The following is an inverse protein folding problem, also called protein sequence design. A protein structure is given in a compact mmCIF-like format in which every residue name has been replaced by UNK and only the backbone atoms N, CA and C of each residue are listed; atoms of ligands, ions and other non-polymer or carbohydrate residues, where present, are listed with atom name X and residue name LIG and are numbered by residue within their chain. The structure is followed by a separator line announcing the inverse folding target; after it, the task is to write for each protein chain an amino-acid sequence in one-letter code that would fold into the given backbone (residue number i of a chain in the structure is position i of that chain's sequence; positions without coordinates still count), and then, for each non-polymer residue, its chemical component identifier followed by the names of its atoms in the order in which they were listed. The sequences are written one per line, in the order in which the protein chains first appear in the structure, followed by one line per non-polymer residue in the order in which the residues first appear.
data_IF_999187502558
#
_entry.id   IF_999187502558
#
_cell.length_a   1.000
_cell.length_b   1.000
_cell.length_c   1.000
_cell.angle_alpha   90.00
_cell.angle_beta   90.00
_cell.angle_gamma   90.00
#
_symmetry.space_group_name_H-M   'P 1'
#
loop_
_entity.id
_entity.type
_entity.pdbx_description
1 polymer ?
#
# COMPACT_ATOMS: atom_id res chain seq x y z
N UNK A 1 -50.33 -10.37 -69.71
CA UNK A 1 -48.98 -10.94 -69.80
C UNK A 1 -47.81 -10.08 -69.05
N UNK A 2 -48.08 -9.70 -68.24
CA UNK A 2 -47.14 -8.95 -67.39
C UNK A 2 -47.14 -9.78 -65.79
N UNK A 3 -47.43 -10.80 -65.41
CA UNK A 3 -47.28 -11.99 -64.62
C UNK A 3 -45.95 -12.48 -64.81
N UNK A 4 -45.41 -12.91 -65.90
CA UNK A 4 -44.19 -14.04 -65.82
C UNK A 4 -42.89 -12.95 -65.59
N UNK A 5 -42.70 -11.66 -66.35
CA UNK A 5 -41.71 -10.96 -66.04
C UNK A 5 -41.09 -10.43 -64.18
N UNK A 6 -42.33 -10.38 -63.71
CA UNK A 6 -42.22 -9.88 -62.53
C UNK A 6 -41.88 -10.98 -61.53
N UNK A 7 -42.82 -12.25 -61.45
CA UNK A 7 -41.81 -13.67 -60.80
C UNK A 7 -40.41 -13.75 -61.09
N UNK A 8 -40.15 -13.53 -62.23
CA UNK A 8 -38.64 -14.14 -62.47
C UNK A 8 -37.78 -12.76 -61.93
N UNK A 9 -37.85 -11.88 -61.55
CA UNK A 9 -37.21 -10.54 -61.11
C UNK A 9 -37.24 -11.18 -59.81
N UNK A 10 -38.67 -11.29 -59.02
CA UNK A 10 -38.39 -11.65 -57.79
C UNK A 10 -37.69 -12.97 -57.31
N UNK A 11 -37.72 -14.32 -58.31
CA UNK A 11 -36.94 -15.25 -58.10
C UNK A 11 -35.62 -15.06 -58.13
N UNK A 12 -34.92 -14.32 -58.58
CA UNK A 12 -33.65 -13.81 -58.68
C UNK A 12 -33.09 -13.14 -58.14
N UNK A 13 -34.07 -11.73 -57.47
CA UNK A 13 -33.61 -11.20 -56.13
C UNK A 13 -33.88 -12.01 -54.54
N UNK A 14 -34.82 -12.86 -55.13
CA UNK A 14 -34.46 -14.01 -53.91
C UNK A 14 -32.86 -14.50 -53.68
N UNK A 15 -32.56 -15.32 -54.60
CA UNK A 15 -31.14 -16.20 -55.43
C UNK A 15 -29.93 -15.13 -54.60
N UNK A 16 -30.21 -14.18 -55.30
CA UNK A 16 -28.82 -12.96 -54.92
C UNK A 16 -28.49 -12.89 -53.54
N UNK A 17 -30.21 -12.29 -52.88
CA UNK A 17 -30.17 -12.14 -51.63
C UNK A 17 -29.34 -13.25 -50.73
N UNK A 18 -29.95 -14.66 -50.83
CA UNK A 18 -29.49 -15.71 -50.36
C UNK A 18 -28.04 -16.24 -50.73
N UNK A 19 -27.25 -15.48 -51.49
CA UNK A 19 -26.05 -15.75 -52.03
C UNK A 19 -25.42 -14.86 -51.27
N UNK A 20 -25.53 -13.53 -51.24
CA UNK A 20 -25.08 -13.00 -50.73
C UNK A 20 -25.09 -13.02 -48.78
N UNK A 21 -26.31 -13.55 -47.96
CA UNK A 21 -26.15 -14.17 -46.61
C UNK A 21 -25.61 -15.18 -46.08
N UNK A 22 -25.04 -15.92 -47.35
CA UNK A 22 -24.36 -17.39 -47.22
C UNK A 22 -22.96 -16.67 -47.07
N UNK A 23 -22.43 -15.90 -48.23
CA UNK A 23 -21.13 -15.06 -47.94
C UNK A 23 -20.38 -14.51 -47.22
N UNK A 24 -21.56 -13.58 -46.82
CA UNK A 24 -21.33 -12.78 -45.39
C UNK A 24 -21.06 -13.23 -44.15
N UNK A 25 -22.28 -14.92 -43.76
CA UNK A 25 -21.84 -15.79 -43.09
C UNK A 25 -20.42 -16.38 -42.72
N UNK A 26 -20.06 -16.77 -43.83
CA UNK A 26 -18.80 -17.49 -44.27
C UNK A 26 -17.82 -16.40 -43.75
N UNK A 27 -17.92 -15.34 -43.99
CA UNK A 27 -16.68 -14.15 -44.01
C UNK A 27 -16.61 -13.95 -41.79
N UNK A 28 -18.03 -14.21 -41.47
CA UNK A 28 -18.04 -13.98 -40.33
C UNK A 28 -17.62 -15.04 -38.87
N UNK A 29 -17.62 -16.08 -39.72
CA UNK A 29 -17.23 -17.86 -39.07
C UNK A 29 -15.99 -17.53 -39.01
N UNK A 30 -15.07 -17.29 -40.51
CA UNK A 30 -13.49 -16.65 -40.46
C UNK A 30 -12.89 -15.97 -39.49
N UNK A 31 -14.06 -14.90 -39.48
CA UNK A 31 -13.09 -14.22 -38.58
C UNK A 31 -13.61 -14.54 -36.76
N UNK A 32 -14.28 -15.29 -36.62
CA UNK A 32 -14.60 -16.33 -35.25
C UNK A 32 -12.82 -17.27 -35.02
N UNK A 33 -12.89 -17.85 -36.10
CA UNK A 33 -12.40 -19.09 -36.12
C UNK A 33 -10.63 -18.60 -35.85
N UNK A 34 -10.49 -17.45 -36.41
CA UNK A 34 -8.84 -16.73 -36.24
C UNK A 34 -8.77 -16.04 -35.17
N UNK A 35 -10.05 -15.39 -34.39
CA UNK A 35 -10.21 -14.92 -32.87
C UNK A 35 -9.66 -16.32 -32.10
N UNK A 36 -10.53 -17.24 -32.25
CA UNK A 36 -10.18 -18.41 -31.18
C UNK A 36 -9.01 -18.78 -31.63
N UNK A 37 -8.58 -19.00 -32.71
CA UNK A 37 -6.77 -19.55 -32.75
C UNK A 37 -5.96 -18.43 -32.22
N UNK A 38 -6.04 -17.02 -32.33
CA UNK A 38 -5.57 -15.91 -31.33
C UNK A 38 -5.34 -16.02 -29.95
N UNK A 39 -7.08 -16.55 -29.53
CA UNK A 39 -7.19 -16.56 -28.39
C UNK A 39 -6.19 -17.74 -27.50
N UNK A 40 -6.09 -18.89 -28.40
CA UNK A 40 -5.43 -20.11 -27.98
C UNK A 40 -4.13 -20.04 -27.88
N UNK A 41 -3.59 -19.29 -29.30
CA UNK A 41 -1.84 -18.99 -28.78
C UNK A 41 -1.56 -17.90 -27.61
N UNK A 42 -2.71 -16.98 -27.26
CA UNK A 42 -2.22 -15.48 -26.61
C UNK A 42 -2.32 -16.58 -25.14
N UNK A 43 -2.95 -17.28 -25.13
CA UNK A 43 -3.12 -18.55 -23.37
C UNK A 43 -1.72 -19.17 -23.54
N UNK A 44 -1.50 -19.50 -24.69
CA UNK A 44 -0.42 -20.46 -24.49
C UNK A 44 0.86 -20.07 -24.04
N UNK A 45 0.56 -18.76 -24.85
CA UNK A 45 2.33 -17.44 -24.49
C UNK A 45 2.00 -16.95 -22.96
N UNK A 46 0.87 -17.02 -22.26
CA UNK A 46 0.67 -16.51 -21.28
C UNK A 46 0.76 -17.51 -20.08
N UNK A 47 0.44 -18.67 -20.28
CA UNK A 47 0.94 -19.64 -19.52
C UNK A 47 2.63 -20.65 -19.35
N UNK A 48 3.14 -20.09 -20.46
CA UNK A 48 4.57 -20.10 -20.89
C UNK A 48 5.65 -19.05 -20.02
N UNK A 49 5.17 -17.83 -20.35
CA UNK A 49 5.62 -16.95 -19.68
C UNK A 49 5.45 -16.95 -17.79
N UNK A 50 4.35 -17.71 -17.47
CA UNK A 50 4.05 -17.61 -16.36
C UNK A 50 4.86 -18.38 -15.52
N UNK A 51 5.02 -19.71 -15.90
CA UNK A 51 6.37 -20.84 -15.84
C UNK A 51 7.54 -20.57 -16.01
N UNK A 52 7.96 -19.86 -17.33
CA UNK A 52 9.06 -19.09 -17.09
C UNK A 52 9.55 -18.32 -15.47
N UNK A 53 8.62 -17.62 -15.43
CA UNK A 53 8.61 -16.23 -14.40
C UNK A 53 8.74 -17.11 -12.78
N UNK A 54 7.82 -18.06 -12.79
CA UNK A 54 7.88 -18.99 -11.49
C UNK A 54 9.03 -19.44 -11.42
N UNK A 55 9.90 -20.29 -12.63
CA UNK A 55 11.10 -20.88 -12.66
C UNK A 55 12.03 -20.35 -12.42
N UNK A 56 12.18 -19.02 -12.52
CA UNK A 56 13.01 -17.61 -12.39
C UNK A 56 12.90 -17.07 -11.02
N UNK A 57 11.73 -16.86 -10.19
CA UNK A 57 11.48 -16.65 -8.94
C UNK A 57 12.08 -17.91 -7.83
N UNK A 58 11.61 -19.25 -8.26
CA UNK A 58 12.40 -20.47 -7.58
C UNK A 58 14.14 -20.41 -7.83
N UNK A 59 14.37 -19.85 -8.69
CA UNK A 59 16.06 -19.86 -8.86
C UNK A 59 16.56 -18.83 -8.20
N UNK A 60 16.08 -17.73 -8.34
CA UNK A 60 16.67 -16.48 -7.50
C UNK A 60 16.59 -16.66 -5.79
N UNK A 61 15.41 -17.57 -5.61
CA UNK A 61 15.03 -17.63 -4.08
C UNK A 61 15.68 -18.86 -3.51
N UNK A 62 16.46 -19.69 -4.55
CA UNK A 62 17.37 -20.99 -4.12
C UNK A 62 19.02 -20.21 -3.82
N UNK A 63 19.11 -19.28 -4.83
CA UNK A 63 20.41 -18.51 -4.59
C UNK A 63 20.56 -17.54 -3.53
N UNK A 64 19.39 -16.69 -2.86
CA UNK A 64 19.46 -15.94 -1.79
C UNK A 64 19.43 -16.93 -0.47
N UNK A 65 18.78 -17.94 -0.31
CA UNK A 65 18.83 -18.71 0.24
C UNK A 65 20.30 -19.80 0.76
N UNK A 66 20.78 -19.94 -0.62
CA UNK A 66 22.28 -20.11 -0.77
C UNK A 66 23.36 -19.23 0.13
N UNK A 67 23.44 -17.73 -0.02
CA UNK A 67 24.39 -17.12 -0.02
C UNK A 67 23.43 -16.32 1.60
N UNK A 68 22.36 -16.63 2.34
CA UNK A 68 22.11 -16.64 3.45
C UNK A 68 22.83 -17.86 4.46
N UNK A 69 22.81 -18.91 4.15
CA UNK A 69 22.92 -19.91 4.79
C UNK A 69 24.72 -19.91 4.30
N UNK A 70 25.46 -19.52 3.44
CA UNK A 70 26.78 -19.63 3.66
C UNK A 70 27.07 -18.37 4.57
N UNK A 71 26.34 -17.10 4.55
CA UNK A 71 27.22 -15.94 5.40
C UNK A 71 26.95 -16.22 7.16
N UNK A 72 25.56 -16.90 7.01
CA UNK A 72 25.09 -17.21 8.45
C UNK A 72 26.50 -18.57 9.06
N UNK A 73 27.14 -19.38 7.90
CA UNK A 73 28.42 -19.88 8.64
C UNK A 73 29.65 -19.59 8.72
N UNK A 74 29.44 -18.12 7.95
CA UNK A 74 30.92 -17.28 8.06
C UNK A 74 30.65 -16.14 9.31
N UNK A 75 29.67 -16.14 9.77
CA UNK A 75 29.23 -15.36 11.00
C UNK A 75 29.48 -16.53 11.79
N UNK A 76 29.07 -17.66 12.20
CA UNK A 76 29.24 -18.61 12.91
C UNK A 76 30.60 -19.30 13.19
N UNK A 77 31.79 -18.86 12.01
CA UNK A 77 32.67 -19.26 12.20
C UNK A 77 34.06 -17.85 12.49
N UNK A 78 33.29 -17.01 12.29
CA UNK A 78 33.62 -15.55 13.25
C UNK A 78 33.70 -15.87 14.64
N UNK A 79 32.21 -16.16 15.48
CA UNK A 79 32.11 -15.89 16.51
C UNK A 79 32.61 -17.26 17.16
N UNK A 80 33.13 -18.35 16.76
CA UNK A 80 33.82 -19.41 17.23
C UNK A 80 35.42 -18.53 17.82
N UNK A 81 36.08 -18.18 16.67
CA UNK A 81 37.37 -17.47 16.84
C UNK A 81 37.52 -16.31 17.70
N UNK A 82 36.26 -15.72 17.66
CA UNK A 82 36.40 -14.54 18.65
C UNK A 82 35.76 -15.30 19.88
N UNK A 83 34.92 -16.21 20.36
CA UNK A 83 35.23 -16.97 21.20
C UNK A 83 36.16 -17.53 22.06
N UNK A 84 36.94 -18.20 20.94
CA UNK A 84 38.13 -18.70 21.45
C UNK A 84 39.37 -17.89 22.22
N UNK A 85 39.29 -16.55 21.36
CA UNK A 85 40.37 -15.64 21.23
C UNK A 85 39.89 -14.90 22.50
N UNK A 86 38.50 -14.64 22.79
CA UNK A 86 37.79 -14.09 23.97
C UNK A 86 38.54 -15.37 25.71
N UNK A 87 38.74 -16.49 25.51
CA UNK A 87 38.83 -17.51 26.11
C UNK A 87 40.38 -17.91 26.76
N UNK A 88 40.96 -17.38 25.25
CA UNK A 88 42.52 -17.02 25.82
C UNK A 88 43.00 -15.85 26.39
N UNK A 89 42.88 -14.93 26.09
CA UNK A 89 42.80 -13.74 26.72
C UNK A 89 42.52 -13.73 28.06
N UNK A 90 41.11 -14.24 28.46
CA UNK A 90 40.23 -14.78 29.50
C UNK A 90 41.90 -15.24 30.51
N UNK A 91 42.03 -16.30 29.81
CA UNK A 91 42.98 -17.41 30.90
C UNK A 91 44.64 -16.74 31.20
N UNK A 92 44.83 -15.76 29.97
CA UNK A 92 46.29 -15.20 30.11
C UNK A 92 46.17 -14.07 30.93
N UNK A 93 45.11 -13.34 31.33
CA UNK A 93 44.78 -12.57 32.31
C UNK A 93 43.98 -12.74 33.59
N UNK A 94 43.28 -14.39 33.31
CA UNK A 94 42.64 -14.84 34.63
C UNK A 94 43.83 -15.28 35.63
N UNK A 95 45.06 -15.74 35.37
CA UNK A 95 46.64 -15.77 35.80
C UNK A 95 46.97 -14.96 36.34
N UNK A 96 46.63 -13.43 36.15
CA UNK A 96 47.31 -12.47 36.71
C UNK A 96 46.11 -12.49 37.83
N UNK A 97 45.21 -12.89 37.79
CA UNK A 97 44.11 -12.84 39.60
C UNK A 97 45.16 -13.10 41.02
N UNK A 98 46.34 -13.50 41.11
CA UNK A 98 46.37 -14.31 41.79
C UNK A 98 47.51 -13.03 42.24
N UNK A 99 46.56 -11.42 42.97
CA UNK A 99 47.69 -10.62 43.68
C UNK A 99 46.30 -10.21 44.42
N UNK A 100 46.38 -9.50 45.43
CA UNK A 100 45.47 -8.70 46.37
C UNK A 100 45.24 -7.41 46.05
N UNK A 101 44.75 -7.38 44.75
CA UNK A 101 44.24 -5.70 44.59
C UNK A 101 43.33 -5.29 45.64
N UNK A 102 43.28 -3.68 45.65
CA UNK A 102 42.42 -3.40 47.22
C UNK A 102 41.33 -3.53 46.95
N UNK A 103 40.82 -3.66 47.79
CA UNK A 103 39.02 -3.89 47.85
C UNK A 103 38.38 -2.71 47.78
N UNK A 104 37.81 -2.37 46.52
CA UNK A 104 37.21 -1.03 46.72
C UNK A 104 35.59 -2.00 46.98
N UNK A 105 35.30 -1.23 48.02
CA UNK A 105 33.89 -1.44 48.29
C UNK A 105 32.83 -0.36 47.35
N UNK A 106 31.57 -1.28 47.36
CA UNK A 106 30.52 -0.12 46.33
C UNK A 106 30.18 0.90 46.88
N UNK A 107 30.81 1.73 46.69
CA UNK A 107 30.16 3.51 46.88
C UNK A 107 30.91 4.25 46.00
N UNK A 108 29.71 5.12 45.11
CA UNK A 108 29.92 5.94 44.68
C UNK A 108 30.56 5.98 42.81
N UNK A 109 29.75 5.31 42.25
CA UNK A 109 29.88 5.93 40.85
C UNK A 109 28.38 6.10 40.17
N UNK A 110 27.86 7.08 40.79
CA UNK A 110 27.14 8.05 39.67
C UNK A 110 27.46 9.47 39.48
N UNK A 111 28.41 9.35 38.59
CA UNK A 111 28.73 10.50 37.53
C UNK A 111 28.33 9.78 35.93
N UNK A 112 27.27 10.44 35.62
CA UNK A 112 26.69 10.55 34.24
C UNK A 112 27.80 12.26 33.53
N UNK A 113 27.96 11.75 32.59
CA UNK A 113 28.28 12.45 31.75
C UNK A 113 27.85 14.01 31.20
N UNK A 114 27.80 15.44 31.83
CA UNK A 114 27.53 16.53 31.68
C UNK A 114 27.20 16.75 30.14
N UNK A 115 26.14 17.22 29.72
CA UNK A 115 25.98 17.92 28.58
C UNK A 115 24.51 18.45 27.93
N UNK A 116 24.07 19.21 28.66
CA UNK A 116 23.34 20.45 27.79
C UNK A 116 22.58 21.17 28.85
N UNK A 117 22.96 22.79 28.42
CA UNK A 117 22.73 24.28 29.19
C UNK A 117 20.95 23.81 29.22
N UNK A 118 20.72 24.37 30.04
CA UNK A 118 19.43 24.62 30.65
C UNK A 118 19.63 26.02 31.00
N UNK A 119 18.94 26.82 29.95
CA UNK A 119 18.54 28.42 29.99
C UNK A 119 17.38 28.61 30.96
N UNK A 120 17.83 29.63 32.01
CA UNK A 120 17.04 30.73 32.43
C UNK A 120 15.56 29.81 33.33
N UNK A 121 15.47 29.91 34.31
CA UNK A 121 14.49 29.69 35.94
C UNK A 121 13.19 31.15 35.51
N UNK A 122 13.08 31.10 35.33
CA UNK A 122 12.01 32.49 35.97
C UNK A 122 11.97 32.38 37.75
N UNK A 123 11.89 33.81 37.98
CA UNK A 123 11.32 34.14 39.35
C UNK A 123 10.22 33.94 39.75
N UNK A 124 9.55 33.67 40.89
CA UNK A 124 8.13 33.25 41.26
C UNK A 124 7.76 34.69 41.71
N UNK A 125 6.76 34.94 41.96
CA UNK A 125 5.24 35.01 43.14
C UNK A 125 5.64 37.07 43.13
N UNK A 126 4.10 37.30 42.68
CA UNK A 126 3.51 37.66 43.63
C UNK A 126 2.55 39.19 43.33
N UNK A 127 1.34 39.19 43.28
CA UNK A 127 0.07 40.33 43.47
C UNK A 127 -0.06 41.48 42.49
N UNK A 128 -0.90 41.51 41.96
CA UNK A 128 -1.70 42.33 41.21
C UNK A 128 -1.95 43.61 41.98
N UNK A 129 -2.79 44.79 41.36
CA UNK A 129 -3.48 44.69 40.10
C UNK A 129 -3.12 46.12 39.53
N UNK A 130 -4.32 46.80 38.48
CA UNK A 130 -5.08 48.06 37.77
C UNK A 130 -4.15 48.66 36.78
N UNK A 131 -4.67 48.64 35.61
CA UNK A 131 -5.09 49.94 34.73
C UNK A 131 -4.32 50.63 34.05
N UNK A 132 -4.63 51.02 32.68
CA UNK A 132 -4.35 52.40 32.10
C UNK A 132 -3.04 52.11 30.57
N UNK A 133 -4.45 52.04 29.48
CA UNK A 133 -3.95 52.75 28.06
C UNK A 133 -3.57 53.77 28.93
N UNK A 134 -3.03 54.90 27.69
CA UNK A 134 -2.73 54.87 26.58
C UNK A 134 -1.37 55.39 25.46
N UNK A 135 -0.88 55.14 24.16
CA UNK A 135 -1.38 56.14 22.90
C UNK A 135 0.31 57.18 22.72
N UNK A 136 0.10 56.48 21.02
CA UNK A 136 0.98 57.87 20.54
C UNK A 136 2.31 58.91 21.38
N UNK A 137 3.49 58.90 20.17
CA UNK A 137 3.75 59.15 18.61
C UNK A 137 4.82 59.13 17.93
N UNK A 138 5.19 59.64 16.72
CA UNK A 138 6.29 59.33 16.14
C UNK A 138 7.83 59.85 15.50
N UNK A 139 8.72 59.45 15.34
CA UNK A 139 10.07 60.35 14.75
C UNK A 139 10.46 59.59 13.63
N UNK A 140 11.49 60.42 12.82
CA UNK A 140 11.44 60.61 11.58
C UNK A 140 12.54 59.83 11.08
N UNK A 141 12.10 59.03 9.72
CA UNK A 141 13.28 58.47 8.64
C UNK A 141 14.31 59.36 8.69
N UNK A 142 15.92 58.88 8.32
CA UNK A 142 16.45 59.29 7.05
C UNK A 142 16.70 58.07 5.93
N UNK A 143 16.30 58.62 4.61
CA UNK A 143 16.79 57.88 3.51
C UNK A 143 18.20 57.62 3.29
N UNK A 144 18.17 56.16 2.63
CA UNK A 144 19.06 55.51 1.99
C UNK A 144 18.86 54.42 0.77
N UNK A 145 18.68 54.50 -0.42
CA UNK A 145 19.04 53.74 -1.31
C UNK A 145 18.97 52.33 -1.21
N UNK A 146 18.64 51.42 -2.43
CA UNK A 146 18.05 50.38 -2.39
C UNK A 146 19.16 49.38 -2.82
N UNK A 147 18.95 48.50 -2.50
CA UNK A 147 19.55 46.99 -2.64
C UNK A 147 18.81 46.08 -3.10
N UNK A 148 19.19 45.04 -4.05
CA UNK A 148 18.32 44.07 -5.13
C UNK A 148 17.87 43.17 -4.76
N UNK A 149 16.54 42.99 -4.76
CA UNK A 149 15.78 41.82 -5.09
C UNK A 149 15.96 40.72 -4.28
N UNK A 150 16.76 39.98 -3.66
CA UNK A 150 17.00 38.12 -3.70
C UNK A 150 15.82 37.87 -3.50
N UNK A 151 14.94 37.17 -4.19
CA UNK A 151 14.11 36.15 -3.82
C UNK A 151 13.83 35.56 -2.46
N UNK A 152 13.08 35.17 -1.68
CA UNK A 152 13.33 34.17 -0.38
C UNK A 152 12.89 33.08 -0.92
N UNK A 153 14.09 32.23 -0.96
CA UNK A 153 14.19 30.93 -1.64
C UNK A 153 13.28 29.95 -0.19
N UNK A 154 12.31 29.53 -0.28
CA UNK A 154 11.28 28.94 0.78
C UNK A 154 12.33 28.35 1.61
N UNK A 155 12.62 28.84 2.62
CA UNK A 155 13.27 27.52 3.34
C UNK A 155 12.23 26.61 3.99
N UNK A 156 12.42 25.03 3.45
CA UNK A 156 11.43 24.40 3.80
C UNK A 156 12.24 24.07 5.63
N UNK A 157 11.21 25.25 6.54
CA UNK A 157 10.81 24.36 7.69
C UNK A 157 10.86 22.86 7.54
N UNK A 158 12.06 22.36 8.20
CA UNK A 158 12.26 21.28 8.48
C UNK A 158 11.84 21.11 9.91
N UNK A 159 10.42 21.08 10.33
CA UNK A 159 10.15 20.81 12.04
C UNK A 159 10.42 19.29 12.11
N UNK A 160 11.28 18.77 12.91
CA UNK A 160 11.73 17.86 13.72
C UNK A 160 10.69 16.85 14.11
N UNK A 161 9.20 17.86 14.12
CA UNK A 161 8.11 17.13 14.96
C UNK A 161 7.26 16.27 14.16
N UNK A 162 7.89 16.35 12.55
CA UNK A 162 6.75 14.98 11.77
C UNK A 162 7.50 14.09 11.21
N UNK A 163 8.42 13.04 11.86
CA UNK A 163 9.16 11.40 11.76
C UNK A 163 8.05 10.89 10.98
N UNK A 164 8.03 11.04 9.93
CA UNK A 164 6.81 10.18 8.86
C UNK A 164 7.54 8.94 9.02
N UNK A 165 7.08 7.72 9.63
CA UNK A 165 8.24 6.38 9.35
C UNK A 165 7.77 6.09 7.70
N UNK A 166 8.69 6.03 7.21
CA UNK A 166 8.85 5.61 5.93
C UNK A 166 9.12 3.94 5.64
N UNK A 167 8.80 2.86 6.12
CA UNK A 167 9.23 1.82 6.35
C UNK A 167 7.79 0.84 5.75
N UNK A 168 7.55 0.22 4.85
CA UNK A 168 6.49 -0.72 4.34
C UNK A 168 6.35 -1.53 5.67
N UNK A 169 4.98 -1.86 5.58
CA UNK A 169 4.10 -2.62 6.39
C UNK A 169 4.00 -4.19 5.79
N UNK A 170 4.60 -5.31 6.63
CA UNK A 170 4.08 -6.40 6.09
C UNK A 170 2.76 -6.49 5.87
N UNK A 171 2.50 -6.48 4.54
CA UNK A 171 1.14 -7.27 4.22
C UNK A 171 0.86 -8.47 3.93
N UNK A 172 1.97 -9.33 4.92
CA UNK A 172 1.28 -10.73 4.79
C UNK A 172 0.81 -10.70 6.21
N UNK A 173 1.11 -10.23 7.05
CA UNK A 173 0.62 -10.11 8.25
C UNK A 173 -0.54 -9.37 8.58
N UNK A 174 -0.39 -8.36 8.00
CA UNK A 174 -1.78 -7.73 8.02
C UNK A 174 -2.74 -8.24 7.34
N UNK A 175 -2.51 -8.90 5.93
CA UNK A 175 -3.50 -9.97 5.30
C UNK A 175 -4.36 -11.08 6.03
N UNK A 176 -3.26 -12.03 6.89
CA UNK A 176 -3.23 -12.58 7.83
C UNK A 176 -3.89 -12.32 9.02
N UNK A 177 -3.95 -11.00 9.83
CA UNK A 177 -5.12 -10.90 10.88
C UNK A 177 -6.10 -10.69 10.32
N UNK A 178 -6.36 -10.07 9.26
CA UNK A 178 -7.76 -9.55 8.53
C UNK A 178 -8.41 -11.35 8.74
N UNK A 179 -7.82 -11.92 7.62
CA UNK A 179 -8.52 -13.30 7.99
C UNK A 179 -8.52 -14.21 9.06
N UNK A 180 -8.41 -13.86 10.16
CA UNK A 180 -8.38 -13.99 11.19
C UNK A 180 -9.76 -13.53 11.93
N UNK A 181 -9.80 -12.47 11.62
CA UNK A 181 -10.99 -11.31 12.55
C UNK A 181 -12.69 -11.64 11.31
N UNK A 182 -11.97 -11.72 10.34
CA UNK A 182 -13.55 -12.11 9.14
C UNK A 182 -13.71 -13.62 8.93
N UNK A 183 -12.49 -14.78 9.61
CA UNK A 183 -13.02 -16.17 9.54
C UNK A 183 -14.21 -16.59 9.35
N UNK A 184 -15.30 -16.12 10.12
CA UNK A 184 -16.53 -16.51 10.03
C UNK A 184 -17.45 -16.23 8.91
N UNK A 185 -16.54 -14.61 8.04
CA UNK A 185 -17.23 -15.14 6.99
C UNK A 185 -16.75 -15.36 5.64
N UNK A 186 -15.59 -15.65 5.68
CA UNK A 186 -15.21 -16.28 4.51
C UNK A 186 -14.99 -18.24 4.06
N UNK A 187 -15.96 -18.76 5.15
CA UNK A 187 -16.10 -19.45 5.18
C UNK A 187 -17.69 -19.77 4.64
N UNK A 188 -18.36 -18.96 4.45
CA UNK A 188 -20.12 -18.56 4.22
C UNK A 188 -19.67 -18.63 2.30
N UNK A 189 -20.72 -19.35 1.67
CA UNK A 189 -20.84 -19.42 0.31
C UNK A 189 -21.89 -18.24 -0.03
N UNK A 190 -21.01 -17.22 -0.24
CA UNK A 190 -22.15 -15.65 -0.10
C UNK A 190 -23.21 -16.33 -1.35
N UNK A 191 -22.55 -16.40 -2.69
CA UNK A 191 -23.59 -16.58 -4.38
C UNK A 191 -24.75 -17.92 -3.77
N UNK A 192 -24.58 -18.25 -2.86
CA UNK A 192 -25.38 -19.32 -2.34
C UNK A 192 -26.30 -19.14 -1.00
N UNK A 193 -25.93 -18.70 -0.22
CA UNK A 193 -26.41 -17.63 0.99
C UNK A 193 -25.91 -16.46 1.63
N UNK A 194 -26.57 -15.42 0.81
CA UNK A 194 -25.85 -13.99 0.83
C UNK A 194 -26.70 -13.27 2.33
N UNK A 195 -28.08 -13.85 2.59
CA UNK A 195 -28.76 -13.51 4.03
C UNK A 195 -27.80 -13.81 5.29
N UNK A 196 -26.80 -15.36 5.04
CA UNK A 196 -26.05 -16.04 6.44
C UNK A 196 -25.35 -15.21 5.81
N UNK A 197 -24.54 -14.34 5.25
CA UNK A 197 -23.07 -13.88 5.38
C UNK A 197 -23.81 -12.38 5.47
N UNK A 198 -25.10 -11.75 5.28
CA UNK A 198 -25.33 -10.28 5.70
C UNK A 198 -24.98 -10.55 7.35
N UNK A 199 -25.97 -11.65 7.88
CA UNK A 199 -26.58 -11.87 9.44
C UNK A 199 -25.25 -12.12 9.89
N UNK A 200 -24.12 -12.79 9.71
CA UNK A 200 -22.84 -12.85 10.20
C UNK A 200 -22.31 -11.47 10.08
N UNK A 201 -21.76 -10.69 9.35
CA UNK A 201 -21.34 -9.52 9.36
C UNK A 201 -21.68 -8.53 10.59
N UNK A 202 -23.60 -8.51 10.37
CA UNK A 202 -23.89 -7.75 11.59
C UNK A 202 -23.56 -8.05 12.94
N UNK A 203 -23.20 -9.23 12.86
CA UNK A 203 -22.96 -10.13 14.33
C UNK A 203 -21.51 -9.65 14.52
N UNK A 204 -20.72 -9.53 13.22
CA UNK A 204 -19.46 -9.13 13.81
C UNK A 204 -19.28 -7.93 14.13
N UNK A 205 -19.96 -6.90 13.51
CA UNK A 205 -19.68 -5.28 13.66
C UNK A 205 -19.54 -4.98 15.21
N UNK A 206 -19.83 -5.40 16.32
CA UNK A 206 -19.48 -5.07 17.69
C UNK A 206 -18.04 -4.99 18.20
N UNK A 207 -17.64 -6.21 17.43
CA UNK A 207 -15.85 -6.71 17.93
C UNK A 207 -14.67 -6.03 16.72
N UNK A 208 -15.52 -5.24 15.43
CA UNK A 208 -14.63 -4.68 14.42
C UNK A 208 -14.12 -3.39 15.17
N UNK A 209 -13.07 -3.06 14.68
CA UNK A 209 -12.60 -1.42 14.16
C UNK A 209 -13.01 -0.52 14.04
N UNK A 210 -13.25 0.31 13.85
CA UNK A 210 -14.23 1.85 13.55
C UNK A 210 -14.07 1.69 12.14
N UNK A 211 -12.60 1.55 11.01
CA UNK A 211 -12.12 1.34 9.47
C UNK A 211 -13.01 0.01 9.34
N UNK A 212 -13.69 -0.73 9.78
CA UNK A 212 -13.87 -2.58 9.19
C UNK A 212 -15.33 -2.40 9.87
N UNK A 213 -16.12 -1.57 10.37
CA UNK A 213 -17.26 -1.62 11.11
C UNK A 213 -18.44 -1.53 9.58
N UNK A 214 -18.94 -2.42 9.13
CA UNK A 214 -19.52 -2.50 8.64
C UNK A 214 -20.57 -1.45 8.03
N UNK A 215 -20.32 -0.92 6.67
CA UNK A 215 -21.97 0.29 6.42
C UNK A 215 -22.90 -0.51 5.90
N UNK A 216 -23.95 0.61 5.70
CA UNK A 216 -25.52 0.53 5.26
C UNK A 216 -25.47 -0.22 4.71
N UNK A 217 -24.69 0.31 3.40
CA UNK A 217 -24.81 -0.75 2.08
C UNK A 217 -24.18 -2.21 2.11
N UNK A 218 -22.88 -2.41 2.49
CA UNK A 218 -22.85 -4.03 3.28
C UNK A 218 -23.58 -4.07 3.69
N UNK A 219 -24.60 -4.12 4.79
CA UNK A 219 -25.53 -5.24 5.57
C UNK A 219 -26.82 -5.35 4.38
N UNK A 220 -27.26 -4.32 3.57
CA UNK A 220 -28.54 -4.47 2.64
C UNK A 220 -28.11 -4.87 1.29
N UNK A 221 -27.04 -5.46 0.72
CA UNK A 221 -26.81 -5.72 -0.97
C UNK A 221 -25.67 -6.59 -0.44
N UNK A 222 -26.08 -8.05 -1.14
CA UNK A 222 -25.15 -9.00 -1.51
C UNK A 222 -23.92 -8.75 -2.08
N UNK A 223 -22.47 -8.69 -1.61
CA UNK A 223 -21.33 -8.42 -2.08
C UNK A 223 -20.26 -9.74 -1.70
N UNK A 224 -19.39 -9.67 -2.45
CA UNK A 224 -18.05 -10.34 -2.18
C UNK A 224 -17.43 -10.18 -0.82
N UNK A 225 -17.06 -11.16 -0.05
CA UNK A 225 -17.08 -11.03 1.30
C UNK A 225 -15.53 -10.51 1.61
N UNK A 226 -14.42 -10.63 0.57
CA UNK A 226 -13.32 -9.72 1.11
C UNK A 226 -13.77 -8.59 0.66
N UNK A 227 -14.34 -7.63 0.30
CA UNK A 227 -14.76 -6.16 0.46
C UNK A 227 -15.12 -5.68 2.16
N UNK A 228 -15.34 -6.50 3.03
CA UNK A 228 -15.61 -6.51 4.28
C UNK A 228 -14.26 -6.08 4.98
N UNK A 229 -13.14 -6.75 4.48
CA UNK A 229 -12.06 -6.60 5.04
C UNK A 229 -11.09 -5.84 4.26
N UNK A 230 -11.53 -4.64 4.02
CA UNK A 230 -10.91 -3.54 3.29
C UNK A 230 -11.17 -2.19 4.34
N UNK A 231 -10.17 -2.00 5.17
CA UNK A 231 -10.65 -0.71 6.27
C UNK A 231 -10.25 0.39 5.72
N UNK A 232 -11.17 0.72 4.58
CA UNK A 232 -11.72 2.13 4.13
C UNK A 232 -13.46 1.83 3.78
N UNK A 233 -14.39 2.05 4.50
CA UNK A 233 -15.69 2.17 4.35
C UNK A 233 -16.06 2.94 2.84
N UNK A 234 -15.23 4.18 2.36
CA UNK A 234 -15.66 4.77 1.42
C UNK A 234 -14.98 4.20 0.02
N UNK A 235 -14.29 2.85 -0.17
CA UNK A 235 -13.54 2.20 -0.75
C UNK A 235 -14.64 0.99 -0.89
N UNK A 236 -15.07 0.30 -0.21
CA UNK A 236 -15.80 -0.68 0.17
C UNK A 236 -17.25 -0.55 -0.27
N UNK A 237 -17.88 0.79 0.08
CA UNK A 237 -19.09 1.15 -0.80
C UNK A 237 -19.23 1.29 -2.06
N UNK A 238 -18.30 2.15 -2.61
CA UNK A 238 -17.49 2.49 -4.32
C UNK A 238 -17.71 0.37 -4.71
N UNK A 239 -16.98 -0.52 -4.15
CA UNK A 239 -16.82 -1.64 -4.82
C UNK A 239 -17.76 -2.16 -4.71
N UNK A 240 -18.75 -2.09 -3.71
CA UNK A 240 -20.38 -2.49 -4.14
C UNK A 240 -20.82 -2.21 -5.20
N UNK A 241 -21.03 -0.57 -5.52
CA UNK A 241 -21.70 0.19 -6.11
C UNK A 241 -21.41 -0.05 -7.87
N UNK A 242 -20.13 -0.88 -7.79
CA UNK A 242 -19.51 -0.42 -9.59
C UNK A 242 -19.99 -2.45 -9.67
N UNK A 243 -20.36 -2.94 -8.98
CA UNK A 243 -20.47 -4.33 -9.20
C UNK A 243 -20.09 -5.26 -8.87
N UNK A 244 -20.37 -6.47 -9.00
CA UNK A 244 -19.37 -7.90 -8.49
C UNK A 244 -18.12 -8.34 -9.57
N UNK A 245 -18.40 -7.80 -10.90
CA UNK A 245 -17.12 -7.92 -11.88
C UNK A 245 -16.14 -7.08 -11.83
N UNK A 246 -16.74 -5.59 -11.82
CA UNK A 246 -15.16 -4.44 -11.63
C UNK A 246 -14.92 -5.34 -10.07
N UNK A 247 -15.27 -5.14 -8.71
CA UNK A 247 -14.98 -5.64 -7.72
C UNK A 247 -13.83 -6.62 -7.57
N UNK A 248 -14.58 -8.27 -8.33
CA UNK A 248 -13.46 -8.77 -8.26
C UNK A 248 -12.31 -8.77 -8.79
N UNK A 249 -12.39 -8.42 -9.92
CA UNK A 249 -11.22 -8.03 -11.11
C UNK A 249 -10.43 -6.97 -9.85
N UNK A 250 -11.09 -5.63 -9.62
CA UNK A 250 -10.07 -4.64 -8.33
C UNK A 250 -9.67 -5.85 -7.30
N UNK A 251 -10.29 -6.49 -6.66
CA UNK A 251 -9.64 -7.88 -5.62
C UNK A 251 -8.16 -8.10 -6.24
N UNK A 252 -8.49 -8.72 -7.01
CA UNK A 252 -7.56 -10.03 -8.10
C UNK A 252 -6.36 -8.87 -8.10
N UNK A 253 -6.37 -8.01 -8.92
CA UNK A 253 -5.63 -7.47 -9.41
C UNK A 253 -4.63 -6.18 -8.67
N UNK A 254 -5.43 -5.46 -7.79
CA UNK A 254 -4.99 -4.36 -6.86
C UNK A 254 -5.04 -4.32 -5.47
N UNK A 255 -5.73 -5.05 -4.71
CA UNK A 255 -6.01 -5.04 -3.47
C UNK A 255 -5.60 -6.43 -2.67
N UNK A 256 -4.28 -6.52 -2.58
CA UNK A 256 -3.44 -7.51 -1.65
C UNK A 256 -3.33 -7.77 -0.38
N UNK A 257 -3.95 -6.64 0.54
CA UNK A 257 -4.50 -6.92 1.81
C UNK A 257 -5.24 -8.09 1.73
N UNK A 258 -6.36 -8.09 1.15
CA UNK A 258 -7.56 -8.53 1.54
C UNK A 258 -7.59 -10.43 0.77
N UNK A 259 -6.77 -10.22 -0.58
CA UNK A 259 -6.75 -10.90 -1.51
C UNK A 259 -4.91 -11.71 -1.81
N UNK A 260 -5.39 -12.76 -1.45
CA UNK A 260 -3.49 -13.53 -1.85
C UNK A 260 -3.38 -13.65 -2.90
N UNK A 261 -2.87 -12.61 -3.79
CA UNK A 261 -2.49 -12.23 -4.63
C UNK A 261 -0.70 -11.93 -4.62
N UNK A 262 -0.25 -12.15 -5.61
CA UNK A 262 1.36 -11.84 -6.22
C UNK A 262 1.54 -10.54 -5.92
N UNK A 263 2.44 -10.17 -4.98
CA UNK A 263 2.42 -8.66 -4.57
C UNK A 263 3.38 -8.42 -6.11
N UNK A 264 2.94 -7.76 -6.33
CA UNK A 264 3.88 -7.04 -7.87
C UNK A 264 3.87 -5.40 -7.65
N UNK A 265 3.90 -4.95 -6.25
CA UNK A 265 4.03 -3.87 -5.90
C UNK A 265 3.46 -2.57 -6.28
N UNK A 266 1.35 -3.20 -6.00
CA UNK A 266 0.09 -2.56 -6.79
C UNK A 266 0.15 -1.96 -5.49
N UNK A 267 0.14 -2.08 -4.39
CA UNK A 267 -0.34 -0.80 -3.17
C UNK A 267 1.01 -1.28 -2.30
N UNK A 268 1.53 -0.17 -1.69
CA UNK A 268 2.54 -0.28 -0.17
C UNK A 268 1.65 0.40 0.72
N UNK A 269 1.29 -0.10 2.09
CA UNK A 269 1.16 0.26 3.52
C UNK A 269 2.39 0.71 4.19
N UNK A 270 2.16 1.62 4.43
CA UNK A 270 3.15 2.62 5.50
C UNK A 270 3.05 2.78 6.79
N UNK A 271 4.22 2.23 7.58
CA UNK A 271 4.04 2.08 9.01
C UNK A 271 3.18 1.24 9.44
N UNK A 272 3.15 1.10 11.21
CA UNK A 272 2.06 -0.03 11.88
C UNK A 272 0.81 0.29 11.69
N UNK A 273 0.26 1.58 11.35
CA UNK A 273 -1.46 1.71 11.13
C UNK A 273 -2.06 1.64 9.84
N UNK A 274 -1.89 0.52 9.44
CA UNK A 274 -2.69 -0.14 7.88
C UNK A 274 -3.89 -0.50 8.36
N UNK A 275 -4.86 0.45 9.55
CA UNK A 275 -6.06 0.64 9.50
C UNK A 275 -6.95 1.88 9.00
N UNK A 276 -5.45 2.84 8.88
CA UNK A 276 -5.45 4.04 8.58
C UNK A 276 -5.24 4.21 6.95
N UNK A 277 -6.75 4.82 6.10
CA UNK A 277 -6.15 4.51 4.87
C UNK A 277 -5.11 5.40 3.81
N UNK A 278 -4.52 6.77 5.17
CA UNK A 278 -3.83 7.70 4.92
C UNK A 278 -2.30 7.34 4.83
N UNK A 279 -2.69 5.84 5.17
CA UNK A 279 -1.12 4.52 5.26
C UNK A 279 -1.11 4.32 3.89
N UNK A 280 -1.77 4.29 3.08
CA UNK A 280 -1.90 3.04 1.73
C UNK A 280 -1.24 4.05 0.77
N UNK A 281 -0.61 3.63 -0.34
CA UNK A 281 -0.07 3.72 -1.54
C UNK A 281 -0.43 3.23 -2.63
N UNK A 282 -1.74 3.57 -3.37
CA UNK A 282 -1.66 2.79 -4.70
C UNK A 282 -0.58 3.08 -5.62
N UNK A 283 -0.32 2.28 -6.74
CA UNK A 283 0.52 2.42 -7.83
C UNK A 283 0.18 3.75 -8.82
N UNK A 284 1.20 3.97 -9.23
CA UNK A 284 1.20 4.40 -10.58
C UNK A 284 0.15 3.87 -11.38
N UNK A 285 0.27 2.36 -12.02
CA UNK A 285 -0.25 1.59 -12.50
C UNK A 285 -1.63 1.28 -12.41
N UNK A 286 -2.29 1.43 -11.19
CA UNK A 286 -3.01 0.75 -10.39
C UNK A 286 -4.06 2.78 -10.35
N UNK A 287 -3.52 3.59 -10.38
CA UNK A 287 -4.08 4.89 -10.06
C UNK A 287 -4.51 5.05 -11.76
N UNK A 288 -3.59 4.92 -12.37
CA UNK A 288 -4.12 4.64 -14.08
C UNK A 288 -5.12 4.39 -14.56
N UNK A 289 -5.04 2.76 -14.03
CA UNK A 289 -6.61 2.22 -14.38
C UNK A 289 -7.58 2.33 -13.60
N UNK A 290 -7.15 2.55 -12.27
CA UNK A 290 -9.01 2.80 -11.21
C UNK A 290 -8.99 4.24 -10.96
N UNK A 291 -8.00 4.98 -11.33
CA UNK A 291 -8.49 6.36 -10.74
C UNK A 291 -9.28 6.87 -11.56
N UNK A 292 -10.31 8.02 -10.82
CA UNK A 292 -11.05 8.84 -11.65
C UNK A 292 -12.38 8.34 -10.99
N UNK A 293 -12.86 7.17 -11.49
CA UNK A 293 -14.08 6.43 -11.03
C UNK A 293 -14.27 5.93 -9.66
N UNK A 294 -13.04 4.43 -9.33
CA UNK A 294 -13.30 3.63 -8.35
C UNK A 294 -12.38 4.78 -7.05
N UNK A 295 -10.93 4.95 -7.83
CA UNK A 295 -10.21 5.16 -6.39
C UNK A 295 -10.24 6.86 -6.94
N UNK A 296 -10.90 7.67 -5.68
CA UNK A 296 -10.76 9.41 -5.51
C UNK A 296 -9.58 9.86 -5.90
N UNK A 297 -9.60 11.38 -6.36
CA UNK A 297 -8.42 11.88 -6.62
C UNK A 297 -7.16 12.16 -4.84
N UNK A 298 -8.20 11.89 -3.61
CA UNK A 298 -7.67 11.65 -2.62
C UNK A 298 -6.75 10.66 -2.77
N UNK A 299 -6.67 9.13 -3.34
CA UNK A 299 -5.87 8.20 -2.91
C UNK A 299 -4.84 8.70 -4.09
N UNK A 300 -4.69 9.42 -5.05
CA UNK A 300 -3.31 10.10 -6.02
C UNK A 300 -2.50 10.87 -5.20
N UNK A 301 -3.33 11.83 -4.34
CA UNK A 301 -2.76 12.92 -3.19
C UNK A 301 -2.14 12.36 -2.01
N UNK A 302 -2.71 11.05 -1.44
CA UNK A 302 -2.17 10.19 -0.78
C UNK A 302 -0.37 9.51 -1.33
N UNK A 303 -0.60 9.07 -2.49
CA UNK A 303 0.21 8.37 -2.92
C UNK A 303 0.93 9.58 -3.23
N UNK A 304 1.52 10.61 -3.08
CA UNK A 304 2.30 11.76 -3.71
C UNK A 304 2.57 11.78 -2.26
N UNK A 305 2.04 12.18 -1.71
CA UNK A 305 2.17 12.49 -0.06
C UNK A 305 3.14 11.41 0.58
N UNK A 306 3.56 10.17 0.53
CA UNK A 306 4.52 9.20 0.61
C UNK A 306 5.39 9.22 -0.71
N UNK A 307 5.19 9.56 -2.02
CA UNK A 307 6.51 9.31 -2.77
C UNK A 307 7.39 11.10 -2.54
N UNK A 308 6.84 11.87 -1.49
CA UNK A 308 7.64 12.97 -1.60
C UNK A 308 8.73 12.87 -0.48
N UNK A 309 8.55 11.80 0.57
CA UNK A 309 8.85 11.29 1.70
C UNK A 309 10.05 10.46 1.02
N UNK A 310 10.14 10.20 0.10
CA UNK A 310 11.06 9.04 -0.30
C UNK A 310 11.81 9.70 -1.76
N UNK A 311 11.58 11.09 -1.70
CA UNK A 311 12.01 11.92 -3.15
C UNK A 311 11.85 11.47 -4.40
N UNK A 312 10.93 10.90 -4.15
CA UNK A 312 10.52 10.26 -5.98
C UNK A 312 9.40 11.10 -6.93
N UNK A 313 9.44 11.16 -7.91
CA UNK A 313 9.05 11.75 -8.29
C UNK A 313 7.23 11.90 -8.59
N UNK A 314 6.61 13.16 -8.44
CA UNK A 314 4.90 12.79 -8.10
C UNK A 314 4.31 12.41 -9.08
N UNK A 315 3.03 11.81 -8.99
CA UNK A 315 2.25 11.43 -9.81
C UNK A 315 1.17 12.65 -10.57
N UNK A 316 1.03 12.63 -11.86
CA UNK A 316 0.69 14.16 -12.44
C UNK A 316 -0.98 13.90 -12.24
N UNK A 317 -1.55 15.11 -12.26
CA UNK A 317 -3.00 15.01 -11.66
C UNK A 317 -3.48 15.04 -10.48
N UNK A 318 -2.54 14.44 -9.38
CA UNK A 318 -3.19 13.88 -7.88
C UNK A 318 -2.09 15.20 -7.17
N UNK A 319 -2.42 16.26 -7.12
CA UNK A 319 -1.57 17.56 -6.44
C UNK A 319 -1.80 17.67 -4.95
#
# INVERSE_FOLDING_TARGET
MMSVATEIIHQTNSEIIQIVAMSESGSEASKAAKKREYNRNAQRVFRQRRKEHLSKLEAAQRELNSIQVEEVERLRRENQALAQENESLKAAYGSQASSPGPTMSPGEVRGSPSGYMAYGAAPGGYLGPVSGAPSYVPGPVPVSVPQPATTPLSSASSDPSTLVVVVPNNIREIRRSLHQMFSPLLEIPVISNPQTHLATLAALEPSLPSSLKPSPLQLSTPHHAYIDMIPSPSLRDRLIAIGPANANTFLTEACTIACDIEDTGQMIVWGEDWLNEFSWEFSASVLERWGGWLLTSEWGQRANFWRRQRGVSILPGYD
#
